data_IF_629612106597
#
_entry.id   IF_629612106597
#
_cell.length_a   1.000
_cell.length_b   1.000
_cell.length_c   1.000
_cell.angle_alpha   90.00
_cell.angle_beta   90.00
_cell.angle_gamma   90.00
#
_symmetry.space_group_name_H-M   'P 1'
#
loop_
_entity.id
_entity.type
_entity.pdbx_description
1 polymer ?
#
# COMPACT_ATOMS: atom_id res chain seq x y z
N UNK A 1 -6.29 -22.40 20.90
CA UNK A 1 -6.11 -20.89 19.33
C UNK A 1 -5.46 -19.71 19.90
N UNK A 2 -4.61 -19.41 19.39
CA UNK A 2 -4.02 -17.72 19.76
C UNK A 2 -4.91 -17.40 18.97
N UNK A 3 -4.95 -15.99 20.10
CA UNK A 3 -5.94 -14.69 19.37
C UNK A 3 -5.91 -14.09 17.98
N UNK A 4 -4.43 -14.32 17.62
CA UNK A 4 -4.07 -14.40 16.17
C UNK A 4 -4.70 -14.52 15.01
N UNK A 5 -4.95 -15.98 15.40
CA UNK A 5 -5.12 -17.20 14.35
C UNK A 5 -6.62 -16.68 14.11
N UNK A 6 -7.53 -16.55 14.83
CA UNK A 6 -9.03 -16.30 14.48
C UNK A 6 -8.54 -14.63 13.57
N UNK A 7 -8.11 -13.98 14.31
CA UNK A 7 -8.10 -13.03 13.23
C UNK A 7 -7.75 -13.00 11.80
N UNK A 8 -6.67 -13.65 11.72
CA UNK A 8 -6.18 -14.25 10.36
C UNK A 8 -6.98 -14.97 9.58
N UNK A 9 -7.79 -16.04 10.45
CA UNK A 9 -8.81 -16.73 9.17
C UNK A 9 -10.30 -15.77 8.83
N UNK A 10 -10.75 -14.45 9.61
CA UNK A 10 -11.52 -13.36 9.21
C UNK A 10 -10.80 -12.33 8.23
N UNK A 11 -9.39 -12.41 8.16
CA UNK A 11 -9.09 -11.27 7.22
C UNK A 11 -9.32 -12.35 5.89
N UNK A 12 -8.48 -13.76 5.71
CA UNK A 12 -8.90 -14.75 4.67
C UNK A 12 -9.99 -14.67 4.14
N UNK A 13 -11.29 -14.81 5.11
CA UNK A 13 -12.61 -14.45 4.62
C UNK A 13 -12.76 -13.29 3.66
N UNK A 14 -12.44 -12.27 4.24
CA UNK A 14 -12.50 -10.96 4.02
C UNK A 14 -12.13 -10.41 2.78
N UNK A 15 -11.04 -11.34 2.59
CA UNK A 15 -10.33 -11.26 1.06
C UNK A 15 -11.05 -12.05 0.10
N UNK A 16 -11.81 -13.43 0.38
CA UNK A 16 -12.49 -14.05 -0.50
C UNK A 16 -13.71 -13.38 -0.99
N UNK A 17 -14.17 -12.85 -0.05
CA UNK A 17 -15.54 -11.71 0.19
C UNK A 17 -15.90 -10.10 -0.66
N UNK A 18 -14.23 -10.28 -1.21
CA UNK A 18 -14.00 -8.81 -1.72
C UNK A 18 -14.36 -7.82 -0.54
N UNK A 19 -14.30 -7.60 0.54
CA UNK A 19 -14.50 -7.22 1.77
C UNK A 19 -13.10 -6.49 2.21
N UNK A 20 -12.74 -6.15 1.58
CA UNK A 20 -11.36 -5.22 1.48
C UNK A 20 -10.99 -4.05 2.86
N UNK A 21 -11.63 -3.19 2.63
CA UNK A 21 -11.85 -2.47 4.34
C UNK A 21 -11.29 -3.02 5.68
N UNK A 22 -12.91 -4.08 5.73
CA UNK A 22 -12.99 -4.63 6.76
C UNK A 22 -11.37 -5.72 6.76
N UNK A 23 -10.87 -6.14 5.78
CA UNK A 23 -9.85 -7.20 5.59
C UNK A 23 -8.74 -6.44 6.15
N UNK A 24 -8.28 -5.39 6.05
CA UNK A 24 -7.66 -4.47 6.79
C UNK A 24 -7.55 -4.30 8.30
N UNK A 25 -8.95 -4.10 8.80
CA UNK A 25 -8.64 -3.97 10.13
C UNK A 25 -8.72 -5.42 11.02
N UNK A 26 -8.75 -6.13 10.49
CA UNK A 26 -8.64 -8.06 10.94
C UNK A 26 -7.08 -8.11 10.84
N UNK A 27 -6.82 -7.92 9.39
CA UNK A 27 -4.83 -8.43 9.42
C UNK A 27 -4.30 -7.50 10.36
N UNK A 28 -4.76 -5.99 10.41
CA UNK A 28 -3.25 -5.62 11.09
C UNK A 28 -3.54 -5.59 12.68
N UNK A 29 -4.92 -6.13 13.11
CA UNK A 29 -4.92 -6.51 14.70
C UNK A 29 -4.43 -7.84 14.39
N UNK A 30 -4.14 -8.70 13.58
CA UNK A 30 -3.55 -10.51 14.08
C UNK A 30 -2.38 -9.76 13.92
N UNK A 31 -1.68 -8.60 13.00
CA UNK A 31 -0.04 -9.03 13.20
C UNK A 31 0.37 -8.04 14.69
N UNK A 32 -0.75 -7.18 15.14
CA UNK A 32 -0.14 -6.61 16.23
C UNK A 32 -0.41 -7.70 17.32
N UNK A 33 -0.96 -8.46 17.28
CA UNK A 33 -1.04 -9.47 18.59
C UNK A 33 0.20 -10.04 18.51
N UNK A 34 0.27 -10.71 16.88
CA UNK A 34 1.36 -11.72 16.47
C UNK A 34 2.75 -10.99 17.05
N UNK A 35 2.92 -9.92 16.73
CA UNK A 35 4.16 -9.22 17.21
C UNK A 35 4.44 -8.57 18.26
N UNK A 36 3.73 -8.81 19.15
CA UNK A 36 3.65 -8.39 20.87
C UNK A 36 3.95 -9.97 21.41
N UNK A 37 3.40 -10.80 20.74
CA UNK A 37 3.99 -12.43 21.10
C UNK A 37 5.50 -12.60 20.70
N UNK A 38 5.69 -11.84 19.24
CA UNK A 38 7.21 -12.02 19.13
C UNK A 38 8.27 -11.07 20.21
N UNK A 39 8.09 -10.05 20.55
CA UNK A 39 9.41 -9.11 21.21
C UNK A 39 8.30 -8.26 22.04
N UNK A 40 7.34 -8.36 22.47
CA UNK A 40 6.56 -7.84 23.96
C UNK A 40 5.72 -6.29 23.20
N UNK A 41 6.61 -5.63 23.09
CA UNK A 41 6.18 -4.06 22.64
C UNK A 41 5.91 -3.51 21.34
N UNK A 42 6.56 -4.41 20.16
CA UNK A 42 6.55 -4.07 18.82
C UNK A 42 5.37 -4.20 17.77
N UNK A 43 4.19 -4.78 18.40
CA UNK A 43 3.39 -5.24 17.48
C UNK A 43 2.74 -3.90 16.39
N UNK A 44 2.70 -2.72 17.04
CA UNK A 44 2.43 -1.63 16.29
C UNK A 44 3.63 -1.52 15.51
N UNK A 45 5.23 -1.32 15.41
CA UNK A 45 6.30 -1.35 14.43
C UNK A 45 5.67 -2.59 13.66
N UNK A 46 5.29 -3.58 13.33
CA UNK A 46 4.96 -4.76 12.22
C UNK A 46 4.12 -4.17 11.18
N UNK A 47 3.24 -3.32 11.62
CA UNK A 47 2.13 -2.95 11.22
C UNK A 47 2.78 -1.28 10.30
N UNK A 48 3.56 -0.58 11.02
CA UNK A 48 3.86 0.15 10.76
C UNK A 48 5.49 0.23 10.06
N UNK A 49 6.11 -0.09 10.24
CA UNK A 49 7.60 -0.15 9.88
C UNK A 49 8.33 -1.98 9.63
N UNK A 50 7.68 -2.31 8.67
CA UNK A 50 7.13 -4.22 8.92
C UNK A 50 9.25 -4.27 8.28
N UNK A 51 9.80 -3.41 7.70
CA UNK A 51 11.12 -3.70 7.08
C UNK A 51 12.25 -3.44 8.98
N UNK A 52 11.73 -2.64 9.19
CA UNK A 52 13.21 -2.13 10.42
C UNK A 52 12.43 -3.51 11.52
N UNK A 53 11.23 -3.70 11.73
CA UNK A 53 10.66 -4.78 12.56
C UNK A 53 11.59 -6.26 12.38
N UNK A 54 11.29 -6.26 10.87
CA UNK A 54 11.94 -7.83 10.68
C UNK A 54 13.63 -7.60 10.93
N UNK A 55 14.37 -6.51 10.46
CA UNK A 55 15.25 -6.47 10.49
C UNK A 55 16.15 -7.00 12.20
N UNK A 56 15.04 -6.37 13.08
CA UNK A 56 15.90 -6.50 14.39
C UNK A 56 15.22 -7.97 15.26
N UNK A 57 14.32 -9.13 14.33
CA UNK A 57 13.90 -10.67 14.93
C UNK A 57 14.17 -11.30 14.11
N UNK A 58 14.52 -11.04 13.07
CA UNK A 58 14.48 -12.41 12.16
C UNK A 58 15.35 -13.27 12.41
N UNK A 59 16.76 -13.00 12.86
CA UNK A 59 17.96 -13.56 13.94
C UNK A 59 17.22 -14.54 14.45
N UNK A 60 16.27 -14.02 15.36
CA UNK A 60 15.81 -14.79 16.63
C UNK A 60 14.38 -15.64 16.26
N UNK A 61 13.98 -15.59 15.05
CA UNK A 61 12.76 -16.36 14.52
C UNK A 61 12.65 -17.67 14.37
N UNK A 62 11.66 -18.69 14.77
CA UNK A 62 11.91 -20.32 13.76
C UNK A 62 11.06 -19.80 12.62
N UNK A 63 11.45 -21.47 11.98
CA UNK A 63 11.37 -21.22 10.57
C UNK A 63 9.04 -21.76 10.59
N UNK A 64 8.91 -22.31 11.76
CA UNK A 64 7.34 -21.88 11.56
C UNK A 64 6.91 -20.32 11.57
N UNK A 65 7.35 -19.63 12.77
CA UNK A 65 7.31 -18.08 12.77
C UNK A 65 7.21 -17.43 11.55
N UNK A 66 8.35 -18.04 10.83
CA UNK A 66 9.09 -17.17 9.73
C UNK A 66 7.59 -17.30 8.59
N UNK A 67 7.27 -18.78 8.43
CA UNK A 67 6.33 -19.12 7.42
C UNK A 67 4.77 -18.68 7.91
N UNK A 68 4.82 -18.21 9.24
CA UNK A 68 3.44 -17.16 9.47
C UNK A 68 3.29 -15.96 9.28
N UNK A 69 4.50 -15.29 9.73
CA UNK A 69 4.78 -14.02 9.04
C UNK A 69 4.40 -13.78 7.51
N UNK A 70 5.39 -14.49 7.13
CA UNK A 70 5.20 -14.60 5.67
C UNK A 70 3.58 -14.83 4.78
N UNK A 71 3.12 -15.12 5.61
CA UNK A 71 1.40 -15.73 5.14
C UNK A 71 0.77 -14.20 5.88
N UNK A 72 1.20 -14.17 7.04
CA UNK A 72 0.82 -12.91 7.15
C UNK A 72 0.52 -11.47 6.19
N UNK A 73 1.88 -11.07 5.55
CA UNK A 73 2.40 -10.43 5.04
C UNK A 73 1.42 -10.46 3.48
N UNK A 74 1.80 -11.83 2.93
CA UNK A 74 0.92 -12.14 1.65
C UNK A 74 -0.61 -11.47 1.93
N UNK A 75 -1.49 -12.16 2.97
CA UNK A 75 -2.79 -11.85 2.87
C UNK A 75 -2.99 -10.68 3.13
N UNK A 76 -2.17 -9.52 3.82
CA UNK A 76 -2.35 -8.06 3.86
C UNK A 76 -1.69 -7.36 2.80
N UNK A 77 -0.77 -7.89 1.76
CA UNK A 77 -0.14 -7.31 0.50
C UNK A 77 -1.61 -7.44 -0.44
N UNK A 78 -2.24 -8.56 -0.77
CA UNK A 78 -3.05 -8.99 -1.29
C UNK A 78 -4.32 -7.98 -1.07
N UNK A 79 -4.81 -7.78 -0.02
CA UNK A 79 -6.03 -6.82 0.92
C UNK A 79 -5.86 -5.52 -0.12
N UNK A 80 -4.39 -5.16 0.69
CA UNK A 80 -4.11 -3.45 0.37
C UNK A 80 -3.77 -3.31 -1.26
N UNK A 81 -3.61 -4.20 -2.58
CA UNK A 81 -3.67 -4.39 -3.39
C UNK A 81 -5.16 -4.28 -4.09
N UNK A 82 -6.39 -4.69 -3.56
CA UNK A 82 -7.71 -4.81 -3.93
C UNK A 82 -8.31 -3.67 -3.17
N UNK A 83 -7.22 -2.65 -2.83
CA UNK A 83 -7.45 -1.64 -1.97
C UNK A 83 -6.74 -0.34 -2.90
N UNK A 84 -6.29 -0.64 -4.32
CA UNK A 84 -5.28 0.41 -5.29
C UNK A 84 -4.16 0.91 -4.22
N UNK A 85 -4.10 0.35 -3.12
CA UNK A 85 -2.25 1.00 -2.43
C UNK A 85 -1.13 0.37 -2.30
N UNK A 86 -1.40 0.06 -4.17
CA UNK A 86 -0.30 -0.72 -4.53
C UNK A 86 1.30 -0.26 -4.32
N UNK A 87 1.74 0.84 -3.89
CA UNK A 87 2.99 1.31 -3.13
C UNK A 87 3.39 0.51 -1.84
N UNK A 88 2.22 0.29 -0.82
CA UNK A 88 2.27 -0.05 0.20
C UNK A 88 2.14 -1.98 0.25
N UNK A 89 1.29 -2.09 -0.40
CA UNK A 89 1.70 -3.81 -1.00
C UNK A 89 2.77 -4.16 -1.73
N UNK A 90 3.68 -3.50 -2.26
CA UNK A 90 4.82 -3.89 -2.66
C UNK A 90 6.00 -4.14 -1.51
N UNK A 91 5.58 -3.30 -0.41
CA UNK A 91 6.47 -3.49 0.93
C UNK A 91 6.26 -4.80 1.75
N UNK A 92 4.80 -4.95 1.35
CA UNK A 92 4.38 -6.57 2.01
C UNK A 92 4.98 -7.52 1.22
N UNK A 93 4.51 -7.53 0.23
CA UNK A 93 5.48 -8.60 -0.87
C UNK A 93 6.71 -9.04 -0.42
N UNK A 94 7.34 -7.93 -0.12
CA UNK A 94 8.87 -7.82 -0.38
C UNK A 94 9.45 -8.35 1.44
N UNK A 95 8.81 -8.12 2.14
CA UNK A 95 8.54 -8.42 3.85
C UNK A 95 8.19 -10.21 3.65
N UNK A 96 7.18 -10.39 2.79
CA UNK A 96 7.32 -11.95 2.52
C UNK A 96 7.72 -12.83 1.62
N UNK A 97 8.47 -11.99 1.00
CA UNK A 97 9.68 -12.46 -0.23
C UNK A 97 11.01 -13.28 0.83
N UNK A 98 11.10 -11.95 1.40
CA UNK A 98 12.40 -12.09 2.82
C UNK A 98 12.00 -13.11 3.52
N UNK A 99 11.10 -13.46 3.98
CA UNK A 99 10.91 -14.58 5.25
C UNK A 99 10.82 -15.76 4.05
N UNK A 100 11.06 -15.79 2.90
CA UNK A 100 10.93 -17.39 2.36
C UNK A 100 11.61 -17.83 1.09
N UNK A 101 11.67 -18.89 1.02
CA UNK A 101 12.96 -18.86 0.14
C UNK A 101 12.19 -19.43 -1.47
N UNK A 102 11.21 -20.64 -1.42
CA UNK A 102 10.38 -20.74 -2.70
C UNK A 102 8.94 -20.11 -3.50
N UNK A 103 8.68 -18.57 -2.83
CA UNK A 103 7.75 -18.25 -3.30
C UNK A 103 7.80 -16.99 -4.46
N UNK A 104 7.95 -18.27 -6.00
CA UNK A 104 7.71 -17.36 -6.96
C UNK A 104 6.45 -17.08 -7.48
N UNK A 105 4.95 -17.30 -6.39
CA UNK A 105 3.85 -16.52 -6.74
C UNK A 105 4.01 -14.87 -6.20
N UNK A 106 4.87 -14.97 -4.59
CA UNK A 106 4.79 -13.62 -3.97
C UNK A 106 5.52 -12.85 -4.96
N UNK A 107 6.91 -13.10 -5.76
CA UNK A 107 7.36 -12.49 -6.53
C UNK A 107 6.53 -11.68 -8.03
N UNK A 108 5.84 -12.31 -8.62
CA UNK A 108 4.76 -11.93 -9.25
C UNK A 108 3.98 -11.28 -9.06
N UNK A 109 3.20 -11.47 -7.79
CA UNK A 109 2.69 -10.31 -7.09
C UNK A 109 3.09 -8.92 -6.59
N UNK A 110 4.60 -8.64 -6.28
CA UNK A 110 5.01 -8.31 -6.27
C UNK A 110 5.59 -6.86 -7.07
N UNK A 111 6.48 -7.95 -8.65
CA UNK A 111 6.33 -7.29 -10.02
C UNK A 111 5.18 -6.60 -10.18
N UNK A 112 3.62 -7.36 -10.11
CA UNK A 112 2.48 -6.72 -10.75
C UNK A 112 2.19 -5.08 -9.89
N UNK A 113 2.79 -5.08 -8.42
CA UNK A 113 2.06 -4.15 -7.63
C UNK A 113 3.62 -2.99 -7.91
N UNK A 114 4.50 -3.43 -8.32
CA UNK A 114 5.36 -2.51 -8.54
C UNK A 114 5.07 -1.46 -10.00
N UNK A 115 4.33 -2.76 -10.82
CA UNK A 115 4.59 -2.21 -12.52
C UNK A 115 2.77 -1.12 -12.32
N UNK A 116 1.94 -1.83 -11.28
CA UNK A 116 1.28 -1.01 -11.75
C UNK A 116 1.08 0.57 -10.54
N UNK A 117 2.12 0.95 -10.07
CA UNK A 117 2.69 1.73 -9.13
C UNK A 117 3.37 2.85 -9.80
N UNK A 118 4.20 1.78 -11.18
CA UNK A 118 5.16 2.36 -11.84
C UNK A 118 4.35 3.06 -12.91
N UNK A 119 3.34 2.35 -13.70
CA UNK A 119 1.88 3.55 -14.30
C UNK A 119 1.18 4.45 -13.30
N UNK A 120 1.11 4.31 -12.34
CA UNK A 120 0.28 5.32 -11.30
C UNK A 120 1.70 6.98 -11.51
N UNK A 121 2.77 6.43 -11.40
CA UNK A 121 4.06 7.38 -10.96
C UNK A 121 4.05 7.86 -11.96
N UNK A 122 3.90 7.51 -13.41
CA UNK A 122 3.49 8.28 -14.73
C UNK A 122 2.21 10.04 -14.74
N UNK A 123 1.57 9.80 -13.42
CA UNK A 123 1.16 10.83 -13.26
C UNK A 123 1.13 11.85 -11.88
N UNK A 124 2.28 11.12 -11.68
CA UNK A 124 3.06 12.65 -10.40
C UNK A 124 3.19 13.40 -10.71
N UNK A 125 3.63 13.91 -12.53
CA UNK A 125 3.77 14.95 -13.02
C UNK A 125 2.41 16.47 -13.03
N UNK A 126 2.79 17.36 -12.32
CA UNK A 126 1.94 18.53 -12.37
C UNK A 126 1.83 18.80 -13.95
N UNK A 127 0.37 18.42 -14.63
CA UNK A 127 -0.25 19.15 -15.83
C UNK A 127 -0.05 20.40 -16.39
N UNK A 128 0.91 20.61 -16.96
CA UNK A 128 1.08 22.37 -17.57
C UNK A 128 0.30 22.50 -19.05
N UNK A 129 -0.22 23.24 -18.78
CA UNK A 129 -0.54 24.01 -19.97
C UNK A 129 -0.54 25.34 -20.20
N UNK A 130 0.14 25.33 -21.62
CA UNK A 130 0.76 26.91 -22.02
C UNK A 130 -0.19 27.37 -23.09
N UNK A 131 -0.96 28.64 -22.95
CA UNK A 131 -1.71 29.72 -23.72
C UNK A 131 -0.68 30.75 -24.24
N UNK A 132 -1.30 30.54 -25.61
CA UNK A 132 -0.40 31.34 -26.37
C UNK A 132 -1.44 31.71 -27.60
N UNK A 133 -0.83 33.18 -27.89
CA UNK A 133 -1.77 33.73 -29.10
C UNK A 133 -1.21 35.42 -29.58
N UNK A 134 -1.30 36.09 -30.19
CA UNK A 134 -1.41 37.64 -30.79
C UNK A 134 -1.82 38.59 -29.58
N UNK A 135 -0.90 39.77 -29.99
CA UNK A 135 -1.74 40.88 -29.12
C UNK A 135 -3.56 41.15 -29.70
N UNK A 136 -4.50 40.78 -28.65
CA UNK A 136 -5.87 41.45 -28.42
C UNK A 136 -6.42 39.54 -28.77
N UNK A 137 -5.50 38.47 -28.70
CA UNK A 137 -6.27 37.06 -28.98
C UNK A 137 -7.43 36.55 -28.06
N UNK A 138 -7.29 37.29 -26.76
CA UNK A 138 -8.20 36.79 -25.85
C UNK A 138 -7.49 36.17 -24.54
N UNK A 139 -6.24 35.89 -24.72
CA UNK A 139 -5.70 35.01 -23.64
C UNK A 139 -5.89 35.40 -21.94
N UNK A 140 -5.90 36.82 -21.80
CA UNK A 140 -6.29 37.33 -20.23
C UNK A 140 -8.06 37.24 -20.27
N UNK A 141 -8.50 37.16 -21.39
CA UNK A 141 -10.57 37.02 -21.22
C UNK A 141 -10.20 35.23 -20.42
N UNK A 142 -9.66 34.51 -21.19
CA UNK A 142 -10.05 33.01 -20.92
C UNK A 142 -9.61 32.74 -19.43
N UNK A 143 -8.12 33.75 -19.77
CA UNK A 143 -7.69 33.27 -17.89
C UNK A 143 -8.33 33.93 -17.03
N UNK A 144 -9.28 34.76 -16.93
CA UNK A 144 -9.70 35.20 -16.15
C UNK A 144 -10.99 34.78 -15.59
N UNK A 145 -11.78 34.05 -16.85
CA UNK A 145 -13.14 33.24 -16.95
C UNK A 145 -12.38 31.70 -16.24
N UNK A 146 -11.56 31.18 -16.35
CA UNK A 146 -10.90 29.89 -15.75
C UNK A 146 -10.74 30.60 -14.31
N UNK A 147 -10.20 31.85 -14.02
CA UNK A 147 -10.04 31.85 -12.71
C UNK A 147 -11.32 32.50 -11.68
N UNK A 148 -12.47 32.54 -12.10
CA UNK A 148 -13.92 33.04 -11.77
C UNK A 148 -15.01 32.23 -11.41
N UNK A 149 -14.89 31.21 -12.78
CA UNK A 149 -16.05 29.92 -12.87
C UNK A 149 -15.23 29.09 -12.00
N UNK A 150 -16.91 28.52 -11.12
CA UNK A 150 -16.74 27.21 -10.70
C UNK A 150 -16.31 25.92 -11.48
N UNK A 151 -15.11 25.55 -11.49
CA UNK A 151 -14.92 24.62 -12.32
C UNK A 151 -14.56 23.27 -11.38
N UNK A 152 -14.73 23.32 -10.32
CA UNK A 152 -13.66 22.48 -9.40
C UNK A 152 -12.57 21.57 -9.45
N UNK A 153 -11.67 22.95 -10.07
CA UNK A 153 -10.44 22.15 -9.96
C UNK A 153 -9.28 23.01 -9.34
N UNK A 154 -8.56 22.53 -8.93
CA UNK A 154 -7.53 23.56 -8.03
C UNK A 154 -6.18 24.10 -9.05
N UNK A 155 -6.30 25.27 -9.73
CA UNK A 155 -5.25 25.78 -10.40
C UNK A 155 -4.63 26.43 -10.69
N UNK A 156 -2.80 26.18 -10.26
CA UNK A 156 -2.17 27.58 -10.19
C UNK A 156 -1.64 28.14 -11.80
N UNK A 157 -1.49 29.73 -11.40
CA UNK A 157 -1.42 30.46 -13.14
C UNK A 157 -0.46 31.08 -12.54
N UNK A 158 0.57 31.30 -13.51
CA UNK A 158 1.64 32.22 -13.72
C UNK A 158 1.88 32.84 -14.54
N UNK A 159 1.95 34.16 -14.95
CA UNK A 159 1.72 35.20 -16.13
C UNK A 159 3.28 35.87 -15.56
#
# INVERSE_FOLDING_TARGET
>A
MAPWEASLAEAEAALKGDKFFDGVQYINSCMEEYGKELDGEGGSKLVKEPEDFLALIEAKLTPDQQKVLQKMFEVRGDIITGLGANKRAAVDYACAQRLGADSATVGEKKAKAEEATKMAKASDKIPVTVITGFLGSGKTTLLNRILKEHHGKRIAVIE
#
